data_IF_444290409974
#
_entry.id   IF_444290409974
#
_cell.length_a   1.000
_cell.length_b   1.000
_cell.length_c   1.000
_cell.angle_alpha   90.00
_cell.angle_beta   90.00
_cell.angle_gamma   90.00
#
_symmetry.space_group_name_H-M   'P 1'
#
loop_
_entity.id
_entity.type
_entity.pdbx_description
1 polymer ?
#
# COMPACT_ATOMS: atom_id res chain seq x y z
N UNK A 1 -3.57 -10.31 34.03
CA UNK A 1 -3.64 -9.41 32.35
C UNK A 1 -2.88 -10.49 31.52
N UNK A 2 -1.79 -10.67 32.30
CA UNK A 2 -0.37 -11.19 31.82
C UNK A 2 -0.51 -12.73 30.80
N UNK A 3 -1.31 -13.35 31.93
CA UNK A 3 -2.14 -15.04 30.79
C UNK A 3 -2.66 -14.60 29.24
N UNK A 4 -3.26 -14.01 29.49
CA UNK A 4 -4.46 -13.91 28.18
C UNK A 4 -3.56 -12.62 27.12
N UNK A 5 -2.19 -12.19 27.70
CA UNK A 5 -0.95 -11.96 27.04
C UNK A 5 -0.72 -12.43 26.22
N UNK A 6 0.13 -13.23 26.89
CA UNK A 6 0.88 -14.35 26.22
C UNK A 6 0.02 -16.06 25.60
N UNK A 7 -1.21 -15.80 26.15
CA UNK A 7 -1.86 -16.65 24.97
C UNK A 7 -2.55 -16.12 23.37
N UNK A 8 -2.23 -15.06 23.14
CA UNK A 8 -2.56 -14.08 22.09
C UNK A 8 -1.55 -14.14 21.21
N UNK A 9 -0.15 -14.48 21.99
CA UNK A 9 0.41 -14.03 21.02
C UNK A 9 2.02 -15.10 20.57
N UNK A 10 1.22 -16.29 21.69
CA UNK A 10 1.60 -17.89 21.38
C UNK A 10 0.52 -18.22 20.69
N UNK A 11 -0.57 -18.32 20.54
CA UNK A 11 -1.29 -18.36 19.56
C UNK A 11 -1.55 -17.58 18.10
N UNK A 12 -1.09 -16.40 17.51
CA UNK A 12 -0.02 -15.84 16.44
C UNK A 12 1.10 -16.58 15.84
N UNK A 13 1.99 -17.31 17.10
CA UNK A 13 3.14 -18.28 16.86
C UNK A 13 2.20 -19.00 15.74
N UNK A 14 1.60 -20.09 16.72
CA UNK A 14 0.93 -21.01 15.86
C UNK A 14 0.37 -20.84 15.11
N UNK A 15 -0.36 -19.97 14.66
CA UNK A 15 -1.30 -19.51 13.54
C UNK A 15 -0.36 -19.28 12.50
N UNK A 16 0.84 -18.56 12.33
CA UNK A 16 1.88 -18.38 11.20
C UNK A 16 2.82 -19.67 10.69
N UNK A 17 2.79 -20.64 11.90
CA UNK A 17 3.79 -21.82 11.59
C UNK A 17 2.58 -22.61 10.48
N UNK A 18 1.40 -22.65 10.89
CA UNK A 18 0.21 -23.63 9.83
C UNK A 18 0.22 -23.14 8.68
N UNK A 19 0.26 -22.00 8.78
CA UNK A 19 -0.59 -20.89 7.35
C UNK A 19 0.86 -20.73 6.67
N UNK A 20 2.63 -21.00 6.89
CA UNK A 20 3.47 -20.93 6.12
C UNK A 20 3.39 -21.99 5.36
N UNK A 21 2.34 -22.74 5.26
CA UNK A 21 2.47 -23.98 4.46
C UNK A 21 2.03 -23.54 3.13
N UNK A 22 1.49 -22.30 2.67
CA UNK A 22 1.01 -21.99 1.62
C UNK A 22 1.75 -21.31 0.63
N UNK A 23 3.01 -21.19 1.43
CA UNK A 23 4.13 -20.15 0.43
C UNK A 23 3.97 -19.05 -0.15
N UNK A 24 4.13 -18.97 -1.40
CA UNK A 24 3.84 -17.90 -2.17
C UNK A 24 2.21 -17.17 -2.22
N UNK A 25 1.39 -18.44 -1.97
CA UNK A 25 0.43 -18.16 -2.34
C UNK A 25 -0.26 -17.10 -0.75
N UNK A 26 0.29 -16.96 0.05
CA UNK A 26 0.28 -16.00 1.31
C UNK A 26 0.24 -14.71 0.87
N UNK A 27 -0.98 -13.94 1.08
CA UNK A 27 -1.21 -12.56 1.02
C UNK A 27 -0.57 -12.05 2.52
N UNK A 28 -1.00 -10.76 2.54
CA UNK A 28 -0.93 -10.16 4.38
C UNK A 28 -1.75 -10.67 5.14
N UNK A 29 -1.55 -10.80 6.20
CA UNK A 29 -2.39 -11.78 7.45
C UNK A 29 -3.42 -10.03 7.87
N UNK A 30 -4.85 -10.66 7.93
CA UNK A 30 -5.74 -9.30 8.36
C UNK A 30 -6.07 -9.84 10.50
N UNK A 31 -5.10 -8.65 10.87
CA UNK A 31 -5.29 -8.98 12.28
C UNK A 31 -6.20 -7.67 13.02
N UNK A 32 -7.34 -8.50 13.04
CA UNK A 32 -8.93 -7.54 13.28
C UNK A 32 -9.20 -7.76 14.38
N UNK A 33 -9.27 -6.38 15.29
CA UNK A 33 -9.14 -6.16 16.55
C UNK A 33 -10.97 -6.29 17.10
N UNK A 34 -11.28 -6.45 17.74
CA UNK A 34 -12.82 -6.40 18.14
C UNK A 34 -13.24 -4.60 19.14
N UNK A 35 -14.33 -4.21 18.92
CA UNK A 35 -14.72 -3.13 19.59
C UNK A 35 -14.64 -2.65 20.53
N UNK A 36 -14.33 -3.18 21.47
CA UNK A 36 -14.56 -3.51 22.65
C UNK A 36 -12.64 -3.33 23.36
N UNK A 37 -12.06 -3.43 22.12
CA UNK A 37 -10.37 -3.46 22.79
C UNK A 37 -10.13 -1.91 22.47
N UNK A 38 -9.45 -1.44 23.49
CA UNK A 38 -9.20 -0.11 23.12
C UNK A 38 -7.39 -0.36 23.41
N UNK A 39 -6.57 0.92 23.23
CA UNK A 39 -5.54 0.83 22.61
C UNK A 39 -4.34 0.17 23.64
N UNK A 40 -3.63 -0.73 23.11
CA UNK A 40 -2.53 -1.57 23.61
C UNK A 40 -1.21 -1.46 22.60
N UNK A 41 -0.14 -0.86 22.88
CA UNK A 41 0.80 -0.94 22.20
C UNK A 41 1.92 -2.47 22.26
N UNK A 42 1.92 -2.97 23.54
CA UNK A 42 2.90 -3.90 23.92
C UNK A 42 1.75 -5.19 22.87
N UNK A 43 0.55 -5.24 23.05
CA UNK A 43 -0.27 -6.76 22.66
C UNK A 43 -0.18 -5.98 20.80
N UNK A 44 -0.03 -5.02 20.36
CA UNK A 44 -0.06 -5.01 18.83
C UNK A 44 1.78 -5.24 18.37
N UNK A 45 2.79 -4.86 18.93
CA UNK A 45 3.87 -4.89 19.01
C UNK A 45 4.18 -6.51 18.82
N UNK A 46 3.96 -7.01 19.87
CA UNK A 46 3.95 -8.15 20.56
C UNK A 46 2.95 -9.55 19.34
N UNK A 47 1.57 -8.77 19.11
CA UNK A 47 1.32 -9.76 17.75
C UNK A 47 2.03 -9.70 16.70
N UNK A 48 2.16 -8.37 16.12
CA UNK A 48 3.04 -8.43 14.94
C UNK A 48 4.50 -8.63 15.01
N UNK A 49 5.13 -8.76 16.02
CA UNK A 49 6.13 -9.81 16.23
C UNK A 49 6.41 -10.81 15.98
N UNK A 50 5.12 -11.63 16.52
CA UNK A 50 4.85 -13.28 16.69
C UNK A 50 4.27 -13.52 15.14
N UNK A 51 3.59 -12.52 14.37
CA UNK A 51 3.31 -12.86 13.07
C UNK A 51 4.05 -12.81 12.11
N UNK A 52 5.38 -11.88 12.14
CA UNK A 52 6.33 -12.20 11.93
C UNK A 52 6.54 -11.71 10.08
N UNK A 53 5.35 -11.45 10.20
CA UNK A 53 5.08 -11.02 8.26
C UNK A 53 4.14 -10.00 8.07
N UNK A 54 3.95 -9.41 6.59
CA UNK A 54 3.22 -8.24 6.27
C UNK A 54 1.98 -8.68 6.54
N UNK A 55 1.07 -7.77 7.59
CA UNK A 55 -0.38 -7.70 8.48
C UNK A 55 -1.29 -6.72 8.53
N UNK A 56 -2.54 -6.85 8.06
CA UNK A 56 -3.29 -5.61 7.51
C UNK A 56 -4.00 -5.83 9.29
N UNK A 57 -3.67 -4.39 10.14
CA UNK A 57 -4.87 -4.17 10.98
C UNK A 57 -5.91 -3.14 11.30
N UNK A 58 -6.63 -4.32 11.57
CA UNK A 58 -7.95 -3.36 11.51
C UNK A 58 -8.72 -3.07 12.86
N UNK A 59 -9.00 -1.64 13.32
CA UNK A 59 -9.10 -1.16 14.47
C UNK A 59 -10.89 -0.72 14.11
N UNK A 60 -11.34 -0.96 14.94
CA UNK A 60 -12.68 -1.20 15.35
C UNK A 60 -12.96 0.09 16.77
N UNK A 61 -12.24 0.52 17.45
CA UNK A 61 -11.96 1.65 18.09
C UNK A 61 -11.47 2.42 18.45
N UNK A 62 -11.42 3.85 18.32
CA UNK A 62 -10.80 4.97 18.00
C UNK A 62 -9.96 5.51 18.65
N UNK A 63 -9.34 4.87 19.72
CA UNK A 63 -7.92 5.19 20.59
C UNK A 63 -6.99 4.49 19.81
N UNK A 64 -7.17 3.95 18.35
CA UNK A 64 -5.94 3.27 18.01
C UNK A 64 -5.60 4.06 16.51
N UNK A 65 -6.43 5.04 16.64
CA UNK A 65 -5.67 6.01 15.56
C UNK A 65 -5.02 7.25 16.07
N UNK A 66 -3.67 7.34 16.20
CA UNK A 66 -2.53 7.20 17.00
C UNK A 66 -1.18 7.43 16.35
N UNK A 67 -0.76 8.10 16.33
CA UNK A 67 0.91 8.08 15.68
C UNK A 67 1.68 6.83 16.56
N UNK A 68 1.43 6.96 17.19
CA UNK A 68 2.49 5.86 18.11
C UNK A 68 2.03 4.48 17.41
N UNK A 69 0.58 3.90 17.20
CA UNK A 69 0.52 3.21 16.41
C UNK A 69 0.53 2.49 14.98
N UNK A 70 0.94 4.16 14.04
CA UNK A 70 1.25 4.32 13.02
C UNK A 70 2.77 3.24 12.86
N UNK A 71 3.77 4.18 14.02
CA UNK A 71 4.69 3.68 14.01
C UNK A 71 4.98 2.43 14.44
N UNK A 72 4.56 2.06 15.04
CA UNK A 72 4.62 0.08 15.09
C UNK A 72 4.73 -0.47 13.96
N UNK A 73 2.93 -0.47 12.93
CA UNK A 73 2.52 -0.83 11.79
C UNK A 73 3.85 -0.94 11.19
N UNK A 74 4.09 0.78 10.98
CA UNK A 74 5.24 0.88 9.81
C UNK A 74 6.68 0.17 9.79
N UNK A 75 6.99 0.01 11.70
CA UNK A 75 8.02 -0.93 12.03
C UNK A 75 8.07 -2.51 11.22
N UNK A 76 6.73 -3.03 11.22
CA UNK A 76 6.80 -4.05 11.05
C UNK A 76 6.14 -4.19 9.49
N UNK A 77 6.45 -3.43 8.60
CA UNK A 77 5.93 -3.43 7.41
C UNK A 77 4.27 -3.75 6.97
N UNK A 78 3.86 -3.33 7.70
CA UNK A 78 2.47 -3.58 7.92
C UNK A 78 1.05 -2.79 7.54
N UNK A 79 -0.07 -2.48 7.11
CA UNK A 79 -0.61 -1.66 6.90
C UNK A 79 -2.65 -1.29 7.85
N UNK A 80 -2.71 -0.34 7.92
CA UNK A 80 -4.05 0.01 8.55
C UNK A 80 -5.29 -0.62 7.27
N UNK A 81 -6.16 -1.03 7.70
CA UNK A 81 -7.35 -1.78 7.36
C UNK A 81 -8.28 -0.57 6.53
N UNK A 82 -8.48 -0.07 5.48
CA UNK A 82 -9.60 1.25 5.47
C UNK A 82 -10.98 -0.06 5.29
N UNK A 83 -11.76 -0.20 6.25
CA UNK A 83 -13.27 -0.47 6.35
C UNK A 83 -14.04 0.69 5.68
N UNK A 84 -14.64 0.19 4.42
CA UNK A 84 -16.07 0.99 4.42
C UNK A 84 -17.05 0.53 5.27
N UNK A 85 -17.80 0.63 6.15
CA UNK A 85 -18.66 -0.11 7.22
C UNK A 85 -19.03 0.99 8.37
N UNK A 86 -20.23 1.54 8.14
CA UNK A 86 -20.83 2.35 9.11
C UNK A 86 -21.01 2.38 10.56
N UNK A 87 -20.78 0.98 11.15
CA UNK A 87 -20.73 0.14 12.20
C UNK A 87 -19.73 0.92 13.17
N UNK A 88 -18.67 1.30 12.63
CA UNK A 88 -17.36 1.64 13.20
C UNK A 88 -16.60 2.67 12.83
N UNK A 89 -15.67 3.29 13.52
CA UNK A 89 -15.02 4.25 12.92
C UNK A 89 -14.12 3.98 11.60
N UNK A 90 -14.25 4.52 10.78
CA UNK A 90 -13.67 4.47 9.43
C UNK A 90 -12.37 4.99 9.92
N UNK A 91 -11.08 3.97 9.43
CA UNK A 91 -9.34 4.15 9.72
C UNK A 91 -8.97 5.18 8.57
N UNK A 92 -8.19 6.14 8.69
CA UNK A 92 -7.64 7.42 8.05
C UNK A 92 -6.57 6.87 6.78
N UNK A 93 -7.04 6.89 5.22
CA UNK A 93 -5.46 6.59 4.75
C UNK A 93 -4.53 7.04 4.84
N UNK A 94 -3.65 6.06 5.94
CA UNK A 94 -2.06 6.65 5.98
C UNK A 94 -1.10 5.85 5.37
N UNK A 95 -0.26 6.20 4.61
CA UNK A 95 0.77 5.07 4.26
C UNK A 95 1.66 4.61 5.02
N UNK A 96 1.98 3.90 5.32
CA UNK A 96 2.39 3.02 6.50
C UNK A 96 3.65 2.04 6.11
N UNK A 97 2.87 1.08 5.55
CA UNK A 97 3.94 -0.22 4.95
C UNK A 97 3.88 -0.38 3.14
N UNK A 98 4.16 -1.63 2.46
CA UNK A 98 4.43 -1.35 1.10
C UNK A 98 3.13 -1.62 0.43
N UNK A 99 2.25 -1.80 1.45
CA UNK A 99 0.43 -1.90 0.79
C UNK A 99 -0.21 -1.77 0.60
N UNK A 100 -1.33 -1.74 0.59
CA UNK A 100 -2.29 -1.11 1.08
C UNK A 100 -3.44 -2.26 1.11
N UNK A 101 -4.50 -1.75 2.12
CA UNK A 101 -5.27 -2.94 2.26
C UNK A 101 -7.34 -2.21 2.38
N UNK A 102 -7.95 -2.45 1.80
CA UNK A 102 -9.21 -2.19 1.92
C UNK A 102 -10.36 -3.30 2.06
N UNK A 103 -11.17 -2.87 2.92
CA UNK A 103 -12.11 -3.96 2.71
C UNK A 103 -13.69 -3.08 2.78
N UNK A 104 -14.28 -3.04 1.29
CA UNK A 104 -15.14 -2.77 0.87
C UNK A 104 -17.00 -3.25 1.27
N UNK A 105 -17.26 -2.77 2.51
CA UNK A 105 -18.63 -3.72 2.81
C UNK A 105 -19.67 -3.14 2.55
N UNK A 106 -20.37 -2.05 2.52
CA UNK A 106 -21.58 -1.35 1.77
C UNK A 106 -21.54 -2.16 0.68
N UNK A 107 -23.32 -2.16 0.12
CA UNK A 107 -23.48 -2.81 -1.08
C UNK A 107 -23.38 -1.05 -2.09
N UNK A 108 -22.82 -1.61 -3.11
CA UNK A 108 -21.91 -0.55 -4.18
C UNK A 108 -22.93 -0.56 -5.42
N UNK A 109 -23.70 0.31 -6.12
CA UNK A 109 -23.93 0.33 -7.40
C UNK A 109 -22.64 1.10 -7.71
N UNK A 110 -23.11 1.27 -9.77
CA UNK A 110 -22.12 2.07 -10.28
C UNK A 110 -21.30 3.31 -9.79
N UNK A 111 -22.34 3.94 -9.44
CA UNK A 111 -21.65 5.37 -8.96
C UNK A 111 -21.05 5.78 -7.61
N UNK A 112 -21.59 5.14 -6.34
CA UNK A 112 -20.96 4.83 -5.35
C UNK A 112 -19.83 3.90 -5.45
N UNK A 113 -19.49 2.78 -6.03
CA UNK A 113 -18.06 2.70 -6.85
C UNK A 113 -17.31 3.95 -6.63
N UNK A 114 -17.59 4.72 -8.03
CA UNK A 114 -16.38 5.07 -8.28
C UNK A 114 -15.84 5.99 -7.28
N UNK A 115 -16.33 6.05 -5.97
CA UNK A 115 -15.35 7.12 -5.16
C UNK A 115 -14.10 6.48 -4.64
N UNK A 116 -14.12 5.07 -4.80
CA UNK A 116 -13.57 3.94 -3.79
C UNK A 116 -12.34 3.18 -4.88
N UNK A 117 -12.83 3.77 -6.63
CA UNK A 117 -11.80 3.38 -7.52
C UNK A 117 -10.98 4.40 -7.75
N UNK A 118 -11.19 5.74 -7.39
CA UNK A 118 -10.20 6.69 -7.37
C UNK A 118 -9.57 6.56 -5.85
N UNK A 119 -9.95 6.38 -4.96
CA UNK A 119 -8.91 6.46 -3.69
C UNK A 119 -8.05 5.41 -3.84
N UNK A 120 -9.01 3.99 -4.80
CA UNK A 120 -8.14 2.87 -5.07
C UNK A 120 -6.76 2.64 -5.96
N UNK A 121 -7.18 3.50 -6.90
CA UNK A 121 -6.12 3.92 -8.16
C UNK A 121 -4.84 4.85 -7.21
N UNK A 122 -5.37 5.87 -6.41
CA UNK A 122 -3.60 6.44 -5.60
C UNK A 122 -2.92 5.76 -4.91
N UNK A 123 -3.77 4.87 -4.67
CA UNK A 123 -2.88 3.65 -3.25
C UNK A 123 -2.56 3.34 -3.92
N UNK A 124 -2.89 2.35 -5.80
CA UNK A 124 -2.01 1.55 -6.59
C UNK A 124 -0.60 2.46 -7.06
N UNK A 125 -0.90 3.60 -7.13
CA UNK A 125 0.40 4.42 -7.46
C UNK A 125 1.06 5.02 -6.41
N UNK A 126 0.95 4.83 -5.27
CA UNK A 126 2.27 4.78 -4.22
C UNK A 126 2.36 3.59 -3.49
N UNK A 127 1.83 2.36 -3.61
CA UNK A 127 1.87 1.30 -2.79
C UNK A 127 2.33 -0.06 -3.89
N UNK A 128 3.46 -1.22 -3.51
CA UNK A 128 3.53 -2.37 -3.98
C UNK A 128 2.63 -2.67 -4.94
N UNK A 129 1.74 -3.19 -3.83
CA UNK A 129 0.76 -3.91 -3.77
C UNK A 129 -0.82 -3.67 -3.10
N UNK A 130 -1.84 -3.63 -3.94
CA UNK A 130 -2.90 -3.12 -3.33
C UNK A 130 -4.22 -4.53 -2.87
N UNK A 131 -4.88 -4.25 -1.47
CA UNK A 131 -5.58 -5.70 -1.21
C UNK A 131 -6.85 -5.05 -0.99
N UNK A 132 -8.23 -5.36 -2.29
CA UNK A 132 -9.84 -5.17 -1.78
C UNK A 132 -10.50 -6.18 -1.66
N UNK A 133 -10.95 -5.99 -0.95
CA UNK A 133 -11.76 -6.85 -0.60
C UNK A 133 -13.34 -6.49 -0.26
N UNK A 134 -14.23 -7.29 -1.20
CA UNK A 134 -15.72 -6.90 -1.36
C UNK A 134 -16.35 -7.82 0.04
N UNK A 135 -17.72 -7.14 0.55
CA UNK A 135 -18.59 -8.22 1.31
C UNK A 135 -18.71 -9.25 0.51
N UNK A 136 -18.92 -10.24 1.20
CA UNK A 136 -19.42 -11.95 0.77
C UNK A 136 -20.86 -11.68 0.62
N UNK A 137 -21.53 -11.07 -0.85
CA UNK A 137 -22.44 -11.58 -1.79
C UNK A 137 -22.17 -11.54 -2.54
N UNK A 138 -23.27 -11.98 -3.82
CA UNK A 138 -23.97 -12.56 -4.81
C UNK A 138 -23.07 -11.49 -5.66
N UNK A 139 -23.17 -10.21 -5.45
CA UNK A 139 -22.58 -9.41 -5.91
C UNK A 139 -21.06 -8.75 -6.17
N UNK A 140 -20.89 -9.45 -5.23
CA UNK A 140 -18.93 -9.08 -5.06
C UNK A 140 -17.87 -9.56 -6.26
N UNK A 141 -17.92 -10.68 -6.87
CA UNK A 141 -17.40 -10.61 -8.16
C UNK A 141 -17.49 -9.68 -8.82
N UNK A 142 -18.63 -9.22 -9.49
CA UNK A 142 -18.66 -8.03 -10.35
C UNK A 142 -18.37 -6.95 -10.07
N UNK A 143 -18.77 -6.63 -8.62
CA UNK A 143 -18.23 -5.42 -8.37
C UNK A 143 -16.26 -5.07 -8.69
N UNK A 144 -16.00 -6.63 -7.80
CA UNK A 144 -14.18 -6.90 -8.24
C UNK A 144 -13.39 -6.61 -9.24
N UNK A 145 -14.29 -7.28 -10.28
CA UNK A 145 -13.97 -7.14 -11.81
C UNK A 145 -13.77 -5.76 -12.47
N UNK A 146 -15.23 -4.65 -12.12
CA UNK A 146 -15.54 -3.66 -12.28
C UNK A 146 -14.21 -2.50 -12.09
N UNK A 147 -13.99 -2.74 -10.56
CA UNK A 147 -12.71 -1.77 -10.24
C UNK A 147 -11.72 -2.31 -11.05
N UNK A 148 -11.50 -3.58 -10.65
CA UNK A 148 -10.10 -3.46 -11.76
C UNK A 148 -10.14 -3.67 -13.36
N UNK A 149 -11.28 -3.46 -13.80
CA UNK A 149 -10.92 -2.91 -15.20
C UNK A 149 -11.27 -1.62 -15.32
N UNK A 150 -11.60 -0.79 -14.23
CA UNK A 150 -11.70 0.50 -14.40
C UNK A 150 -9.94 1.36 -13.90
N UNK A 151 -9.62 0.44 -12.88
CA UNK A 151 -7.69 0.52 -12.75
C UNK A 151 -6.97 0.25 -14.24
N UNK A 152 -7.10 -0.80 -14.90
CA UNK A 152 -6.84 -1.74 -16.12
C UNK A 152 -6.78 -0.39 -17.10
N UNK A 153 -7.78 0.36 -17.65
CA UNK A 153 -8.07 0.65 -18.63
C UNK A 153 -7.62 2.65 -18.50
N UNK A 154 -6.81 2.78 -18.06
CA UNK A 154 -5.90 3.98 -17.45
C UNK A 154 -4.52 3.73 -17.58
N UNK A 155 -4.03 2.64 -17.02
CA UNK A 155 -2.68 2.01 -17.54
C UNK A 155 -2.23 2.14 -18.69
N UNK A 156 -3.68 1.63 -19.95
CA UNK A 156 -3.33 1.32 -21.18
C UNK A 156 -3.51 2.54 -21.89
N UNK A 157 -4.15 4.06 -21.10
CA UNK A 157 -4.56 5.33 -21.66
C UNK A 157 -2.93 5.75 -21.40
N UNK A 158 -2.43 5.60 -20.21
CA UNK A 158 -0.97 6.38 -20.07
C UNK A 158 0.04 6.05 -21.12
N UNK A 159 -0.13 5.40 -21.49
CA UNK A 159 1.70 5.02 -22.76
C UNK A 159 1.02 5.53 -23.72
N UNK A 160 -0.39 5.67 -24.14
CA UNK A 160 -0.22 6.40 -25.54
C UNK A 160 -0.35 7.67 -25.55
N UNK A 161 0.31 8.65 -24.18
CA UNK A 161 0.62 10.49 -23.75
C UNK A 161 1.63 10.45 -23.37
N UNK A 162 2.85 9.61 -23.77
CA UNK A 162 4.94 9.98 -23.59
C UNK A 162 4.65 10.69 -24.75
N UNK A 163 5.37 12.12 -24.76
CA UNK A 163 5.26 12.78 -25.88
C UNK A 163 6.74 12.16 -26.53
N UNK A 164 6.99 12.06 -27.58
CA UNK A 164 8.36 11.53 -28.55
C UNK A 164 9.37 12.51 -27.95
N UNK A 165 10.49 11.90 -27.40
CA UNK A 165 11.25 13.05 -27.06
C UNK A 165 12.05 13.97 -28.81
N UNK A 166 11.03 15.04 -28.49
CA UNK A 166 11.90 15.97 -29.56
C UNK A 166 13.08 16.22 -29.97
N UNK A 167 13.79 16.18 -31.17
CA UNK A 167 14.81 15.89 -32.13
C UNK A 167 15.42 17.09 -31.21
N UNK A 168 16.28 16.78 -30.85
CA UNK A 168 17.70 18.08 -30.79
C UNK A 168 18.33 18.52 -31.36
N UNK A 169 18.11 20.16 -31.70
CA UNK A 169 19.02 20.53 -32.62
C UNK A 169 20.48 20.49 -32.58
N UNK A 170 21.35 19.48 -33.29
CA UNK A 170 22.67 20.10 -32.79
C UNK A 170 23.27 21.12 -33.37
N UNK A 171 24.10 22.07 -31.98
CA UNK A 171 24.99 23.55 -32.23
C UNK A 171 26.14 22.79 -32.37
N UNK A 172 26.96 23.31 -33.66
CA UNK A 172 28.51 22.72 -34.48
C UNK A 172 29.58 23.84 -33.21
N UNK A 173 30.48 23.32 -32.61
CA UNK A 173 31.81 23.70 -31.67
C UNK A 173 32.19 24.80 -32.54
N UNK A 174 31.97 25.81 -31.71
CA UNK A 174 32.86 27.37 -32.11
C UNK A 174 34.17 26.95 -32.33
N UNK A 175 34.86 27.62 -33.48
CA UNK A 175 36.10 27.51 -33.05
C UNK A 175 37.29 28.15 -32.37
N UNK A 176 38.04 28.06 -32.15
CA UNK A 176 39.29 29.40 -31.30
C UNK A 176 40.16 29.36 -31.98
N UNK A 177 40.47 30.88 -32.70
CA UNK A 177 41.97 31.09 -33.20
C UNK A 177 42.77 31.54 -32.36
N UNK A 178 44.33 31.12 -33.09
CA UNK A 178 45.22 30.82 -32.26
C UNK A 178 46.13 31.77 -31.92
N UNK A 179 47.57 31.53 -31.48
CA UNK A 179 48.22 32.79 -31.07
C UNK A 179 49.76 31.47 -31.10
N UNK A 180 50.86 32.26 -31.78
CA UNK A 180 51.48 31.95 -32.73
C UNK A 180 52.92 30.98 -32.04
N UNK A 181 53.75 29.88 -32.65
CA UNK A 181 54.86 29.51 -32.83
C UNK A 181 55.79 29.28 -33.77
N UNK A 182 56.82 30.00 -34.13
CA UNK A 182 57.45 29.42 -35.10
C UNK A 182 58.66 29.95 -35.44
N UNK A 183 60.06 30.53 -35.55
CA UNK A 183 60.85 31.05 -35.65
C UNK A 183 61.56 30.69 -37.27
N UNK A 184 62.34 31.33 -38.21
CA UNK A 184 63.10 31.06 -38.65
C UNK A 184 63.46 31.15 -39.89
N UNK A 185 64.51 32.25 -40.87
CA UNK A 185 65.74 32.45 -39.90
C UNK A 185 66.68 33.23 -41.26
N UNK A 186 67.99 33.46 -41.13
CA UNK A 186 68.92 34.13 -42.02
C UNK A 186 68.62 35.88 -42.53
N UNK A 187 69.67 36.71 -42.62
CA UNK A 187 71.11 36.70 -42.55
C UNK A 187 71.61 37.77 -41.64
#
# INVERSE_FOLDING_TARGET
MLEHYADRVGLAHLFTERISTMGDRLGPVLLQFPPVRQLNLELLEGLLQALGRPTACEFRHASWFDDSVYEVIKRHRGAMVVTDEEKWPQAPLVELGPFAYFRLRRGYDARSLEGWIEVVRSAAASHQDVHVYFKHDPQAPRLALRLRDALDREAGGSESRRPRPSAAKRSAPAASPGTPTGRSGRS
#
